data_IF_932419325032
#
_entry.id   IF_932419325032
#
_cell.length_a   1.000
_cell.length_b   1.000
_cell.length_c   1.000
_cell.angle_alpha   90.00
_cell.angle_beta   90.00
_cell.angle_gamma   90.00
#
_symmetry.space_group_name_H-M   'P 1'
#
loop_
_entity.id
_entity.type
_entity.pdbx_description
1 polymer ?
#
# COMPACT_ATOMS: atom_id res chain seq x y z
N UNK A 1 -5.90 32.28 4.33
CA UNK A 1 -6.50 30.95 4.54
C UNK A 1 -7.95 31.08 4.33
N UNK A 2 -8.49 29.96 3.49
CA UNK A 2 -10.14 29.50 3.21
C UNK A 2 -11.05 29.66 4.50
N UNK A 3 -12.08 30.27 4.72
CA UNK A 3 -12.81 29.90 5.93
C UNK A 3 -13.04 28.51 6.21
N UNK A 4 -13.96 27.94 5.01
CA UNK A 4 -13.72 26.25 5.21
C UNK A 4 -12.79 25.53 5.74
N UNK A 5 -11.33 26.13 5.38
CA UNK A 5 -10.15 25.22 5.69
C UNK A 5 -10.11 25.43 7.33
N UNK A 6 -10.30 26.98 7.73
CA UNK A 6 -10.39 27.02 9.09
C UNK A 6 -10.85 26.54 9.91
N UNK A 7 -12.30 25.95 9.49
CA UNK A 7 -13.55 25.33 9.87
C UNK A 7 -13.19 23.71 10.22
N UNK A 8 -12.50 23.04 9.04
CA UNK A 8 -12.30 22.04 9.11
C UNK A 8 -11.02 21.91 9.87
N UNK A 9 -10.09 22.49 9.97
CA UNK A 9 -9.13 22.63 10.78
C UNK A 9 -9.63 22.26 12.69
N UNK A 10 -10.09 23.82 13.02
CA UNK A 10 -11.18 23.53 14.00
C UNK A 10 -11.79 22.14 14.50
N UNK A 11 -12.39 21.82 13.93
CA UNK A 11 -13.12 20.82 14.22
C UNK A 11 -12.53 19.14 13.88
N UNK A 12 -11.27 19.25 13.49
CA UNK A 12 -10.38 18.05 14.11
C UNK A 12 -9.66 18.19 14.79
N UNK A 13 -9.43 19.84 15.66
CA UNK A 13 -8.82 19.97 16.57
C UNK A 13 -9.56 19.87 17.73
N UNK A 14 -10.73 19.68 18.06
CA UNK A 14 -11.63 19.38 18.84
C UNK A 14 -12.03 18.41 18.84
N UNK A 15 -11.61 17.05 17.87
CA UNK A 15 -11.71 15.92 17.98
C UNK A 15 -10.63 15.28 18.65
N UNK A 16 -9.31 16.15 18.25
CA UNK A 16 -8.48 15.43 18.98
C UNK A 16 -7.91 15.94 20.28
N UNK A 17 -8.47 16.64 20.64
CA UNK A 17 -8.86 17.23 21.85
C UNK A 17 -10.03 16.60 23.07
N UNK A 18 -10.69 16.09 22.01
CA UNK A 18 -11.81 14.69 22.77
C UNK A 18 -11.30 13.33 22.73
N UNK A 19 -10.10 13.26 22.24
CA UNK A 19 -9.55 11.95 22.24
C UNK A 19 -9.03 10.98 23.55
N UNK A 20 -9.30 9.92 23.97
CA UNK A 20 -8.43 9.32 25.25
C UNK A 20 -7.09 9.46 25.28
N UNK A 21 -6.66 10.18 26.25
CA UNK A 21 -5.24 10.30 26.55
C UNK A 21 -4.31 8.97 25.80
N UNK A 22 -4.47 7.92 25.69
CA UNK A 22 -4.24 6.89 25.33
C UNK A 22 -3.95 6.69 23.72
N UNK A 23 -5.51 7.21 23.45
CA UNK A 23 -5.43 7.27 21.72
C UNK A 23 -4.01 8.00 21.37
N UNK A 24 -4.51 9.69 21.99
CA UNK A 24 -3.22 10.71 21.69
C UNK A 24 -1.56 10.14 21.80
N UNK A 25 -1.30 9.22 23.12
CA UNK A 25 -0.37 8.42 22.72
C UNK A 25 0.25 8.03 21.81
N UNK A 26 -0.59 7.20 21.52
CA UNK A 26 -0.49 6.26 20.43
C UNK A 26 -0.27 6.96 19.16
N UNK A 27 -0.97 7.73 18.89
CA UNK A 27 -0.96 9.09 17.07
C UNK A 27 0.40 9.41 17.53
N UNK A 28 0.25 10.46 18.45
CA UNK A 28 1.73 10.58 18.60
C UNK A 28 3.07 10.12 18.70
N UNK A 29 2.93 8.87 19.26
CA UNK A 29 4.19 7.71 19.02
C UNK A 29 3.91 7.36 17.17
N UNK A 30 3.45 7.27 16.55
CA UNK A 30 3.12 7.20 15.29
C UNK A 30 3.21 7.95 14.19
N UNK A 31 3.23 9.60 14.97
CA UNK A 31 4.01 10.74 14.15
C UNK A 31 5.20 10.25 14.23
N UNK A 32 5.85 10.66 15.44
CA UNK A 32 7.02 10.29 15.63
C UNK A 32 8.08 9.16 14.70
N UNK A 33 7.55 8.03 14.89
CA UNK A 33 7.68 6.85 13.89
C UNK A 33 7.86 7.73 12.65
N UNK A 34 7.04 8.27 12.22
CA UNK A 34 6.60 8.16 10.79
C UNK A 34 8.03 9.77 10.80
N UNK A 35 8.18 10.34 11.24
CA UNK A 35 8.73 11.70 11.06
C UNK A 35 10.46 11.14 11.14
N UNK A 36 10.60 10.20 12.05
CA UNK A 36 11.93 9.49 11.37
C UNK A 36 12.74 8.45 10.70
N UNK A 37 11.28 8.26 9.79
CA UNK A 37 11.42 7.58 8.16
C UNK A 37 12.37 8.28 7.05
N UNK A 38 12.97 7.45 6.93
CA UNK A 38 13.72 8.44 5.58
C UNK A 38 12.99 9.01 4.23
N UNK A 39 13.13 10.09 3.68
CA UNK A 39 12.64 10.96 2.72
C UNK A 39 11.51 10.00 1.23
N UNK A 40 12.66 8.71 1.07
CA UNK A 40 12.49 7.48 0.14
C UNK A 40 11.41 6.54 0.77
N UNK A 41 11.25 6.08 2.02
CA UNK A 41 10.45 5.54 2.41
C UNK A 41 9.46 6.26 2.77
N UNK A 42 8.90 7.22 3.00
CA UNK A 42 7.89 8.01 3.18
C UNK A 42 6.95 8.20 1.82
N UNK A 43 7.85 8.20 1.19
CA UNK A 43 7.51 8.31 -0.88
C UNK A 43 6.88 7.16 -0.78
N UNK A 44 7.65 6.00 -0.74
CA UNK A 44 7.24 4.48 -1.13
C UNK A 44 5.82 4.23 -0.34
N UNK A 45 5.77 4.12 1.15
CA UNK A 45 4.28 4.24 1.91
C UNK A 45 3.55 5.16 1.67
N UNK A 46 3.60 6.57 1.30
CA UNK A 46 2.53 7.02 0.32
C UNK A 46 1.94 6.71 -1.04
N UNK A 47 2.69 6.15 -1.99
CA UNK A 47 2.61 5.76 -3.08
C UNK A 47 1.33 4.37 -2.73
N UNK A 48 2.18 3.00 -1.72
CA UNK A 48 1.01 2.09 -1.44
C UNK A 48 -0.31 2.74 -0.97
N UNK A 49 -0.92 3.32 -0.05
CA UNK A 49 -1.76 4.18 0.33
C UNK A 49 -2.60 4.70 -0.40
N UNK A 50 -2.00 5.53 -1.82
CA UNK A 50 -2.52 5.71 -2.84
C UNK A 50 -3.20 4.62 -3.64
N UNK A 51 -2.30 3.99 -4.02
CA UNK A 51 -2.69 2.25 -4.87
C UNK A 51 -3.96 1.56 -3.98
N UNK A 52 -3.69 1.22 -2.79
CA UNK A 52 -4.96 0.66 -1.96
C UNK A 52 -6.04 1.68 -1.86
N UNK A 53 -5.85 3.13 -1.95
CA UNK A 53 -7.15 3.90 -2.01
C UNK A 53 -7.62 4.06 -3.02
N UNK A 54 -6.87 3.80 -4.27
CA UNK A 54 -7.49 4.12 -6.08
C UNK A 54 -7.86 2.51 -6.60
N UNK A 55 -7.36 1.85 -5.84
CA UNK A 55 -7.52 0.09 -6.35
C UNK A 55 -8.76 -0.34 -6.27
N UNK A 56 -9.64 -1.05 -7.62
CA UNK A 56 -10.80 -1.37 -7.36
C UNK A 56 -11.12 -2.30 -6.30
N UNK A 57 -12.64 -2.63 -5.61
CA UNK A 57 -12.88 -3.60 -5.09
C UNK A 57 -12.04 -4.69 -4.74
N UNK A 58 -11.81 -5.49 -6.18
CA UNK A 58 -11.11 -6.64 -6.74
C UNK A 58 -9.57 -6.68 -6.79
N UNK A 59 -9.23 -5.73 -6.94
CA UNK A 59 -7.69 -5.46 -6.67
C UNK A 59 -7.75 -5.45 -5.39
N UNK A 60 -8.10 -4.80 -4.33
CA UNK A 60 -8.24 -4.70 -2.96
C UNK A 60 -8.50 -6.21 -2.36
N UNK A 61 -9.24 -6.72 -3.13
CA UNK A 61 -9.91 -8.38 -2.53
C UNK A 61 -8.44 -8.89 -2.58
N UNK A 62 -7.80 -8.78 -4.09
CA UNK A 62 -6.45 -9.62 -4.60
C UNK A 62 -5.56 -9.37 -3.03
N UNK A 63 -5.22 -8.19 -3.04
CA UNK A 63 -4.38 -7.63 -1.99
C UNK A 63 -4.04 -8.07 -0.58
N UNK A 64 -5.27 -8.45 -0.33
CA UNK A 64 -6.09 -8.95 0.94
C UNK A 64 -5.80 -10.37 1.21
N UNK A 65 -5.88 -10.84 0.04
CA UNK A 65 -5.73 -12.13 0.02
C UNK A 65 -4.27 -12.72 0.20
N UNK A 66 -4.00 -11.96 -0.65
CA UNK A 66 -2.12 -12.06 -0.97
C UNK A 66 -1.87 -12.26 0.98
N UNK A 67 -2.03 -10.85 1.73
CA UNK A 67 -1.49 -10.33 2.56
C UNK A 67 -2.14 -11.45 3.70
N UNK A 68 -3.07 -12.16 3.52
CA UNK A 68 -3.46 -13.16 4.67
C UNK A 68 -2.95 -14.04 4.96
N UNK A 69 -2.01 -14.32 3.76
CA UNK A 69 -1.51 -15.73 3.17
C UNK A 69 -0.13 -15.54 3.66
N UNK A 70 0.38 -14.16 3.61
CA UNK A 70 1.79 -13.58 3.79
C UNK A 70 1.95 -13.71 5.05
N UNK A 71 0.72 -13.08 6.12
CA UNK A 71 1.12 -12.88 7.30
C UNK A 71 0.79 -14.60 8.22
N UNK A 72 0.67 -15.13 7.57
CA UNK A 72 0.56 -16.91 8.14
C UNK A 72 2.51 -17.51 7.74
N UNK A 73 2.94 -17.01 7.16
CA UNK A 73 4.18 -17.48 6.74
C UNK A 73 5.33 -17.30 8.08
N UNK A 74 5.92 -18.18 8.59
CA UNK A 74 6.80 -17.99 9.70
C UNK A 74 7.57 -17.00 9.44
N UNK A 75 8.25 -16.04 10.33
CA UNK A 75 8.93 -14.90 10.48
C UNK A 75 10.41 -15.23 9.23
N UNK A 76 10.84 -16.00 9.67
CA UNK A 76 12.26 -16.20 9.09
C UNK A 76 12.01 -16.25 7.41
N UNK A 77 10.98 -17.14 7.46
CA UNK A 77 10.13 -16.98 5.63
C UNK A 77 9.79 -16.00 5.35
N UNK A 78 9.31 -14.96 6.05
CA UNK A 78 8.71 -13.74 5.81
C UNK A 78 9.82 -12.95 5.08
N UNK A 79 10.94 -12.98 6.15
CA UNK A 79 12.23 -12.46 5.86
C UNK A 79 13.15 -12.56 5.10
N UNK A 80 13.01 -13.75 4.10
CA UNK A 80 13.58 -14.28 3.31
C UNK A 80 13.23 -13.96 2.01
N UNK A 81 11.43 -13.81 2.14
CA UNK A 81 10.79 -13.29 0.71
C UNK A 81 11.15 -11.75 0.45
N UNK A 82 11.37 -11.12 1.93
CA UNK A 82 11.41 -9.32 2.14
C UNK A 82 12.88 -9.19 1.10
N UNK A 83 14.04 -10.03 1.59
CA UNK A 83 15.16 -10.22 0.89
C UNK A 83 15.42 -10.25 -0.66
N UNK A 84 14.22 -11.14 -0.80
CA UNK A 84 14.25 -11.79 -2.36
C UNK A 84 13.51 -10.38 -3.02
N UNK A 85 12.80 -9.81 -2.42
CA UNK A 85 11.47 -8.66 -3.11
C UNK A 85 12.62 -7.51 -3.26
N UNK A 86 13.48 -7.13 -2.28
CA UNK A 86 14.64 -5.86 -2.30
C UNK A 86 15.45 -6.10 -3.45
N UNK A 87 15.90 -7.31 -3.88
CA UNK A 87 16.11 -7.36 -5.10
C UNK A 87 15.73 -7.31 -6.33
N UNK A 88 14.50 -7.51 -6.51
CA UNK A 88 14.20 -7.45 -7.39
C UNK A 88 13.29 -5.93 -8.10
N UNK A 89 13.15 -5.33 -7.19
CA UNK A 89 12.86 -3.97 -7.63
C UNK A 89 13.12 -3.24 -8.59
N UNK A 90 14.29 -3.39 -9.47
CA UNK A 90 14.49 -2.51 -10.56
C UNK A 90 14.22 -3.49 -11.54
N UNK A 91 13.92 -4.84 -11.76
CA UNK A 91 13.68 -5.68 -12.65
C UNK A 91 12.70 -5.08 -13.36
N UNK A 92 12.40 -5.45 -14.92
CA UNK A 92 11.08 -5.73 -15.51
C UNK A 92 9.65 -6.14 -14.65
N UNK A 93 8.74 -5.52 -15.03
CA UNK A 93 7.44 -6.07 -14.22
C UNK A 93 7.13 -7.91 -14.70
N UNK A 94 7.44 -7.97 -15.75
CA UNK A 94 7.50 -9.37 -16.44
C UNK A 94 8.33 -10.46 -15.26
N UNK A 95 9.85 -9.87 -15.15
CA UNK A 95 10.54 -10.70 -14.36
C UNK A 95 9.82 -10.85 -13.26
N UNK A 96 9.83 -9.57 -12.20
CA UNK A 96 8.81 -9.54 -11.48
C UNK A 96 8.23 -10.63 -11.10
N UNK A 97 7.24 -10.39 -11.99
CA UNK A 97 5.76 -11.72 -12.00
C UNK A 97 6.40 -12.89 -11.92
N UNK A 98 7.63 -13.37 -13.14
CA UNK A 98 8.07 -14.94 -12.96
C UNK A 98 8.70 -15.37 -11.51
N UNK A 99 9.62 -14.23 -11.50
CA UNK A 99 10.09 -14.40 -9.56
C UNK A 99 8.78 -14.72 -9.00
N UNK A 100 8.28 -14.32 -8.89
CA UNK A 100 6.80 -14.18 -7.51
C UNK A 100 6.07 -15.67 -7.77
N UNK A 101 6.33 -16.05 -8.93
CA UNK A 101 5.26 -17.26 -9.15
C UNK A 101 5.67 -17.97 -8.41
N UNK A 102 7.34 -18.62 -8.25
CA UNK A 102 7.87 -19.71 -7.38
C UNK A 102 7.11 -19.31 -6.08
N UNK A 103 6.37 -18.35 -5.55
CA UNK A 103 5.78 -18.58 -4.16
C UNK A 103 4.69 -19.25 -4.34
N UNK A 104 4.26 -20.50 -3.65
CA UNK A 104 3.01 -21.13 -3.98
C UNK A 104 1.97 -20.49 -3.12
N UNK A 105 1.24 -19.56 -3.08
CA UNK A 105 0.31 -18.82 -2.54
C UNK A 105 0.24 -17.47 -3.74
N UNK A 106 1.53 -16.81 -4.44
CA UNK A 106 1.05 -16.07 -5.12
C UNK A 106 0.98 -16.69 -6.77
N UNK A 107 1.46 -18.00 -7.23
CA UNK A 107 1.04 -18.77 -8.47
C UNK A 107 -0.81 -19.01 -8.07
N UNK A 108 -1.47 -19.10 -7.13
CA UNK A 108 -2.28 -19.31 -7.31
C UNK A 108 -3.68 -18.56 -7.57
N UNK A 109 -3.50 -16.78 -7.69
CA UNK A 109 -3.98 -15.58 -7.60
C UNK A 109 -4.15 -15.78 -9.03
N UNK A 110 -5.20 -15.19 -9.82
CA UNK A 110 -5.51 -14.87 -11.50
C UNK A 110 -4.43 -14.06 -11.69
N UNK A 111 -4.46 -13.99 -13.26
CA UNK A 111 -3.23 -12.55 -13.69
C UNK A 111 -3.55 -11.51 -13.44
N UNK A 112 -4.92 -11.39 -12.85
CA UNK A 112 -5.33 -10.15 -12.84
C UNK A 112 -5.24 -9.21 -11.21
N UNK A 113 -5.17 -10.57 -10.43
CA UNK A 113 -4.85 -10.04 -9.09
C UNK A 113 -3.62 -10.34 -8.95
N UNK A 114 -2.32 -10.99 -9.35
CA UNK A 114 -0.90 -10.94 -9.94
C UNK A 114 -0.84 -9.80 -9.89
N UNK A 115 -1.15 -9.16 -10.63
CA UNK A 115 -0.62 -7.75 -11.48
C UNK A 115 -0.87 -6.40 -10.14
N UNK A 116 -2.44 -6.34 -9.97
CA UNK A 116 -2.65 -5.73 -8.17
C UNK A 116 -1.69 -6.25 -7.29
N UNK A 117 -1.25 -7.09 -7.23
CA UNK A 117 -0.44 -7.52 -6.01
C UNK A 117 1.27 -6.96 -6.47
N UNK A 118 1.69 -7.21 -7.68
CA UNK A 118 3.08 -7.15 -8.17
C UNK A 118 2.84 -5.11 -7.78
N UNK A 119 2.09 -4.84 -8.69
CA UNK A 119 2.12 -2.90 -8.44
C UNK A 119 1.97 -2.72 -7.02
N UNK A 120 1.09 -3.19 -6.29
CA UNK A 120 1.40 -2.85 -4.58
C UNK A 120 2.47 -3.12 -3.75
N UNK A 121 3.11 -4.38 -4.28
CA UNK A 121 4.59 -4.82 -3.52
C UNK A 121 5.95 -4.21 -3.88
N UNK A 122 5.63 -3.63 -5.02
CA UNK A 122 6.66 -2.74 -5.82
C UNK A 122 6.61 -1.18 -6.38
N UNK A 123 5.67 -0.36 -5.56
CA UNK A 123 5.72 0.56 -5.78
C UNK A 123 6.39 1.78 -5.78
N UNK A 124 7.12 1.89 -6.90
CA UNK A 124 7.92 2.78 -7.23
C UNK A 124 7.42 3.06 -9.03
N UNK A 125 6.65 4.10 -9.64
CA UNK A 125 6.48 4.35 -10.66
C UNK A 125 7.30 5.96 -10.94
N UNK A 126 7.31 5.76 -12.22
CA UNK A 126 6.42 5.96 -13.22
C UNK A 126 7.67 6.08 -14.54
N UNK A 127 6.90 5.80 -15.81
CA UNK A 127 5.34 6.11 -16.38
C UNK A 127 5.65 5.02 -16.90
N UNK A 128 4.42 4.18 -17.82
CA UNK A 128 4.13 2.97 -18.68
C UNK A 128 2.40 2.86 -19.21
N UNK A 129 1.70 2.91 -20.36
CA UNK A 129 0.80 3.66 -21.03
C UNK A 129 -0.14 3.48 -20.27
N UNK A 130 -1.07 4.86 -20.06
CA UNK A 130 -2.57 4.89 -19.90
C UNK A 130 -3.24 3.84 -20.85
N UNK A 131 -3.19 2.51 -20.76
CA UNK A 131 -4.46 2.08 -20.89
C UNK A 131 -5.72 2.31 -20.32
N UNK A 132 -6.71 3.13 -20.65
CA UNK A 132 -7.25 3.34 -21.15
C UNK A 132 -9.25 3.81 -20.74
N UNK A 133 -9.72 4.50 -21.22
CA UNK A 133 -10.44 5.37 -20.39
C UNK A 133 -11.69 4.73 -19.86
N UNK A 134 -12.28 5.32 -18.66
CA UNK A 134 -13.57 4.77 -17.56
C UNK A 134 -14.91 4.50 -18.47
N UNK A 135 -15.02 2.74 -18.80
CA UNK A 135 -16.32 2.97 -18.92
C UNK A 135 -16.72 2.11 -17.37
N UNK A 136 -17.66 2.49 -16.89
CA UNK A 136 -19.03 2.49 -17.38
C UNK A 136 -20.26 3.42 -16.63
N UNK A 137 -20.63 4.08 -16.67
CA UNK A 137 -21.61 5.17 -15.53
C UNK A 137 -22.69 4.15 -14.66
N UNK A 138 -22.55 4.52 -13.37
CA UNK A 138 -24.01 3.67 -12.63
C UNK A 138 -25.13 4.79 -13.68
N UNK A 139 -26.10 3.95 -14.24
CA UNK A 139 -27.59 4.53 -13.89
C UNK A 139 -27.96 4.52 -12.54
#
# INVERSE_FOLDING_TARGET
MPPEKKERIRKRYRRWKNLPPERREKILKHGRKWGKLPKHKRRFLRQRREIYRNAQPEERQAIKKFFRRWRKLPRERRHALRREMAGMKNLPVTERDERLMRWSFYNRLSPDERKAVNRFLFSELPPGPKSGPPGSPRD
#
